data_IF_112254634606
#
_entry.id   IF_112254634606
#
_cell.length_a   1.000
_cell.length_b   1.000
_cell.length_c   1.000
_cell.angle_alpha   90.00
_cell.angle_beta   90.00
_cell.angle_gamma   90.00
#
_symmetry.space_group_name_H-M   'P 1'
#
loop_
_entity.id
_entity.type
_entity.pdbx_description
1 polymer ?
#
# COMPACT_ATOMS: atom_id res chain seq x y z
N UNK A 1 0.40 26.84 -10.09
CA UNK A 1 -0.86 26.24 -9.13
C UNK A 1 -0.79 24.58 -9.15
N UNK A 2 -0.65 23.96 -8.54
CA UNK A 2 -1.09 22.44 -8.18
C UNK A 2 -2.44 22.45 -9.20
N UNK A 3 -2.66 21.62 -10.30
CA UNK A 3 -3.75 21.75 -10.98
C UNK A 3 -3.84 20.14 -10.09
N UNK A 4 -4.62 19.98 -9.44
CA UNK A 4 -5.26 19.08 -8.42
C UNK A 4 -6.00 17.91 -9.77
N UNK A 5 -6.55 18.02 -10.39
CA UNK A 5 -6.89 17.12 -11.26
C UNK A 5 -5.50 16.24 -12.29
N UNK A 6 -4.32 16.56 -12.78
CA UNK A 6 -3.58 16.49 -13.25
C UNK A 6 -2.68 15.38 -12.06
N UNK A 7 -2.84 16.00 -10.65
CA UNK A 7 -2.17 14.87 -10.02
C UNK A 7 -3.42 14.01 -9.22
N UNK A 8 -4.25 14.24 -9.35
CA UNK A 8 -5.29 12.62 -9.35
C UNK A 8 -5.40 11.62 -10.47
N UNK A 9 -5.07 12.46 -11.59
CA UNK A 9 -4.53 11.38 -12.83
C UNK A 9 -3.41 10.63 -12.71
N UNK A 10 -2.42 11.18 -12.57
CA UNK A 10 -1.07 10.72 -12.45
C UNK A 10 -1.28 9.76 -11.00
N UNK A 11 -2.17 9.83 -10.00
CA UNK A 11 -2.14 8.88 -8.99
C UNK A 11 -3.26 7.51 -9.32
N UNK A 12 -4.29 7.73 -10.09
CA UNK A 12 -5.23 6.87 -10.62
C UNK A 12 -3.96 5.32 -11.56
N UNK A 13 -3.06 6.45 -12.38
CA UNK A 13 -2.14 5.27 -12.95
C UNK A 13 -1.65 5.04 -12.21
N UNK A 14 -0.95 5.13 -11.05
CA UNK A 14 0.50 4.69 -10.78
C UNK A 14 -0.61 3.53 -9.77
N UNK A 15 -1.88 3.74 -9.49
CA UNK A 15 -2.70 2.43 -8.99
C UNK A 15 -2.78 1.80 -9.75
N UNK A 16 -3.27 2.05 -10.93
CA UNK A 16 -3.42 0.67 -11.94
C UNK A 16 -2.09 0.41 -12.43
N UNK A 17 -1.20 0.56 -12.45
CA UNK A 17 0.15 -0.17 -12.75
C UNK A 17 0.47 -0.85 -11.67
N UNK A 18 0.20 -0.86 -10.39
CA UNK A 18 0.78 -1.69 -9.26
C UNK A 18 -0.36 -3.24 -9.46
N UNK A 19 -1.68 -2.41 -9.44
CA UNK A 19 -2.38 -3.77 -9.04
C UNK A 19 -2.91 -4.53 -10.43
N UNK A 20 -2.46 -3.76 -11.51
CA UNK A 20 -3.30 -4.70 -12.98
C UNK A 20 -2.39 -5.32 -13.71
N UNK A 21 -0.89 -4.64 -13.51
CA UNK A 21 -0.11 -4.77 -14.06
C UNK A 21 1.32 -5.42 -13.41
N UNK A 22 2.02 -4.91 -12.18
CA UNK A 22 2.70 -5.73 -10.90
C UNK A 22 2.05 -6.58 -10.49
N UNK A 23 0.54 -6.80 -9.71
CA UNK A 23 0.06 -7.71 -8.96
C UNK A 23 0.14 -8.58 -10.21
N UNK A 24 -0.41 -9.25 -11.65
CA UNK A 24 -1.01 -9.70 -12.26
C UNK A 24 0.59 -10.46 -12.49
N UNK A 25 1.42 -9.93 -12.90
CA UNK A 25 2.92 -10.49 -12.63
C UNK A 25 3.43 -11.17 -11.90
N UNK A 26 3.22 -10.66 -10.72
CA UNK A 26 3.60 -11.25 -9.94
C UNK A 26 2.93 -12.87 -9.87
N UNK A 27 1.46 -12.65 -9.69
CA UNK A 27 0.56 -13.54 -9.44
C UNK A 27 0.98 -14.81 -11.02
N UNK A 28 1.01 -14.65 -12.10
CA UNK A 28 1.84 -14.94 -13.03
C UNK A 28 3.22 -16.07 -13.00
N UNK A 29 4.07 -15.36 -12.26
CA UNK A 29 4.89 -15.96 -11.87
C UNK A 29 4.82 -17.12 -10.75
N UNK A 30 3.85 -16.68 -9.53
CA UNK A 30 3.78 -18.22 -8.49
C UNK A 30 2.99 -19.16 -9.69
N UNK A 31 2.45 -18.51 -10.41
CA UNK A 31 1.66 -20.13 -11.45
C UNK A 31 2.34 -21.18 -12.27
N UNK A 32 3.29 -20.45 -12.98
CA UNK A 32 4.13 -20.55 -13.76
C UNK A 32 5.17 -21.97 -12.66
N UNK A 33 5.64 -21.56 -11.95
CA UNK A 33 6.81 -21.69 -11.20
C UNK A 33 6.45 -23.16 -10.03
N UNK A 34 4.77 -23.17 -10.56
CA UNK A 34 4.22 -24.40 -9.69
C UNK A 34 4.11 -24.60 -8.19
N UNK A 35 5.01 -23.08 -7.48
CA UNK A 35 5.01 -23.77 -5.82
C UNK A 35 3.82 -23.00 -5.02
N UNK A 36 2.64 -22.63 -5.48
CA UNK A 36 1.50 -21.89 -5.39
C UNK A 36 0.99 -22.67 -4.10
N UNK A 37 1.20 -24.04 -3.73
CA UNK A 37 0.70 -24.74 -2.76
C UNK A 37 1.42 -26.11 -1.73
N UNK A 38 2.76 -24.74 -2.05
CA UNK A 38 4.27 -25.27 -1.12
C UNK A 38 4.04 -24.96 0.27
N UNK A 39 2.93 -24.54 0.86
CA UNK A 39 2.23 -23.56 2.17
C UNK A 39 3.38 -22.61 2.70
N UNK A 40 3.92 -22.40 1.89
CA UNK A 40 4.70 -20.51 1.97
C UNK A 40 3.65 -19.89 1.68
N UNK A 41 3.81 -18.23 2.40
CA UNK A 41 2.75 -17.34 2.12
C UNK A 41 4.12 -16.48 1.88
N UNK A 42 3.18 -15.30 1.47
CA UNK A 42 3.98 -13.79 0.98
C UNK A 42 4.88 -13.73 0.41
N UNK A 43 6.14 -13.34 1.25
CA UNK A 43 7.37 -13.01 0.66
C UNK A 43 8.23 -14.27 0.55
N UNK A 44 7.77 -15.61 1.57
CA UNK A 44 8.50 -16.74 0.80
C UNK A 44 7.81 -17.42 0.01
N UNK A 45 6.57 -17.27 -0.40
CA UNK A 45 5.98 -18.24 -1.34
C UNK A 45 6.70 -17.29 -2.78
N UNK A 46 6.91 -16.07 -2.81
CA UNK A 46 8.10 -15.34 -4.62
C UNK A 46 9.13 -16.01 -4.48
N UNK A 47 9.91 -15.69 -2.83
CA UNK A 47 11.37 -16.25 -3.45
C UNK A 47 11.20 -17.95 -3.49
N UNK A 48 10.43 -18.79 -3.37
CA UNK A 48 10.57 -20.21 -3.85
C UNK A 48 9.98 -19.87 -5.27
N UNK A 49 9.21 -19.22 -5.62
CA UNK A 49 9.02 -18.86 -7.53
C UNK A 49 10.16 -19.13 -7.78
N UNK A 50 10.82 -17.66 -7.88
CA UNK A 50 12.08 -17.31 -8.09
C UNK A 50 13.35 -18.17 -8.22
N UNK A 51 12.96 -19.12 -6.80
CA UNK A 51 14.36 -19.93 -6.62
C UNK A 51 13.93 -21.19 -7.94
N UNK A 52 13.08 -21.30 -8.21
CA UNK A 52 12.84 -22.49 -9.56
C UNK A 52 13.13 -22.27 -10.52
N UNK A 53 13.69 -21.41 -10.99
CA UNK A 53 14.51 -20.88 -12.37
C UNK A 53 15.69 -20.09 -12.46
N UNK A 54 15.66 -19.61 -10.96
CA UNK A 54 17.22 -19.07 -11.33
C UNK A 54 18.33 -19.91 -10.25
N UNK A 55 17.71 -20.37 -9.61
CA UNK A 55 18.21 -21.39 -8.42
C UNK A 55 18.71 -20.38 -7.57
N UNK A 56 18.76 -20.76 -5.70
CA UNK A 56 19.54 -20.33 -4.96
C UNK A 56 19.78 -18.59 -4.54
N UNK A 57 20.62 -18.32 -5.87
CA UNK A 57 21.14 -17.10 -5.87
C UNK A 57 19.79 -15.94 -6.01
N UNK A 58 19.17 -16.07 -6.81
CA UNK A 58 18.13 -15.43 -6.58
C UNK A 58 17.34 -15.24 -5.16
N UNK A 59 17.42 -15.99 -4.23
CA UNK A 59 16.49 -15.87 -3.06
C UNK A 59 17.08 -14.87 -2.18
N UNK A 60 18.20 -14.59 -2.41
CA UNK A 60 19.29 -13.38 -1.66
C UNK A 60 18.75 -12.28 -2.20
N UNK A 61 19.04 -12.08 -3.69
CA UNK A 61 18.29 -10.70 -4.26
C UNK A 61 16.94 -10.15 -3.97
N UNK A 62 15.66 -11.50 -4.55
CA UNK A 62 14.32 -11.40 -3.68
C UNK A 62 14.50 -10.57 -2.04
N UNK A 63 14.84 -11.50 -1.86
CA UNK A 63 14.73 -11.24 0.04
C UNK A 63 15.24 -9.23 0.04
N UNK A 64 16.40 -9.25 -0.20
CA UNK A 64 16.94 -7.83 -0.50
C UNK A 64 15.92 -6.73 -1.06
N UNK A 65 15.43 -6.88 -1.70
CA UNK A 65 14.47 -6.10 -2.70
C UNK A 65 13.55 -5.90 -1.81
N UNK A 66 12.88 -6.90 -0.97
CA UNK A 66 11.50 -7.32 -0.51
C UNK A 66 12.00 -6.37 1.21
N UNK A 67 12.74 -6.32 1.48
CA UNK A 67 13.37 -5.47 2.69
C UNK A 67 13.04 -4.17 2.49
N UNK A 68 13.61 -4.01 1.09
CA UNK A 68 13.74 -2.42 0.86
C UNK A 68 12.31 -1.57 0.50
N UNK A 69 11.43 -3.15 0.01
CA UNK A 69 9.79 -2.06 -0.23
C UNK A 69 9.01 -2.40 0.79
N UNK A 70 9.26 -2.99 2.05
CA UNK A 70 8.86 -3.04 2.89
C UNK A 70 8.84 -2.39 3.83
N UNK A 71 10.28 -1.62 4.19
CA UNK A 71 10.80 -0.24 5.02
C UNK A 71 9.79 0.89 3.95
N UNK A 72 9.95 0.72 3.06
CA UNK A 72 9.28 2.09 2.11
C UNK A 72 8.21 2.50 2.57
N UNK A 73 7.77 0.84 2.84
CA UNK A 73 5.68 1.12 3.28
C UNK A 73 5.66 1.12 4.56
N UNK A 74 6.94 0.68 5.38
CA UNK A 74 6.52 1.45 6.98
C UNK A 74 7.06 2.76 7.11
N UNK A 75 7.88 3.18 6.15
CA UNK A 75 8.11 5.32 6.01
C UNK A 75 7.10 5.56 5.86
N UNK A 76 6.06 5.20 4.61
CA UNK A 76 5.09 5.99 4.39
C UNK A 76 3.50 6.12 5.21
N UNK A 77 3.32 4.85 6.03
CA UNK A 77 2.58 4.87 6.93
C UNK A 77 3.23 5.37 8.27
N UNK A 78 4.30 5.90 8.47
CA UNK A 78 3.91 6.25 9.84
C UNK A 78 4.41 7.93 8.94
N UNK A 79 4.57 7.98 8.38
CA UNK A 79 4.25 9.90 7.93
C UNK A 79 3.27 10.01 7.74
N UNK A 80 2.07 9.10 6.96
CA UNK A 80 0.43 9.22 7.13
C UNK A 80 0.07 9.39 8.75
N UNK A 81 0.38 8.06 9.38
CA UNK A 81 0.09 8.18 10.87
C UNK A 81 0.46 9.02 11.41
N UNK A 82 1.15 10.00 11.47
CA UNK A 82 2.02 11.09 12.05
C UNK A 82 0.67 12.34 11.42
N UNK A 83 0.71 12.37 10.53
CA UNK A 83 -0.13 13.97 10.01
C UNK A 83 -1.89 13.62 10.75
N UNK A 84 -2.06 12.28 10.56
CA UNK A 84 -3.25 12.12 11.18
C UNK A 84 -3.55 12.05 12.63
N UNK A 85 -2.47 12.22 13.83
CA UNK A 85 -1.81 12.01 15.00
C UNK A 85 -1.99 13.74 15.38
N UNK A 86 -1.08 14.39 14.69
CA UNK A 86 -0.98 15.94 14.52
C UNK A 86 -2.34 16.63 14.43
N UNK A 87 -3.32 15.92 13.47
CA UNK A 87 -4.13 16.48 13.15
C UNK A 87 -5.25 16.24 14.89
N UNK A 88 -5.30 15.18 14.72
CA UNK A 88 -6.14 15.24 16.05
C UNK A 88 -5.78 15.63 17.53
N UNK A 89 -4.25 16.01 17.86
CA UNK A 89 -3.59 15.96 18.94
C UNK A 89 -2.72 17.53 18.77
N UNK A 90 -3.84 18.53 17.56
CA UNK A 90 -3.24 19.63 17.14
C UNK A 90 -1.74 20.03 17.62
N UNK A 91 -0.78 18.96 17.15
CA UNK A 91 0.91 18.82 17.08
C UNK A 91 1.55 18.69 18.34
N UNK A 92 0.90 18.19 19.15
CA UNK A 92 1.08 17.66 20.40
C UNK A 92 1.81 16.00 20.83
N UNK A 93 2.56 15.67 21.24
CA UNK A 93 3.10 14.59 21.73
C UNK A 93 3.37 14.11 20.80
N UNK A 94 4.68 14.22 19.58
CA UNK A 94 4.94 13.93 18.57
C UNK A 94 5.83 12.40 18.66
N UNK A 95 6.60 13.08 19.97
CA UNK A 95 7.70 11.63 20.62
C UNK A 95 6.76 10.35 21.16
N UNK A 96 5.30 10.73 21.53
CA UNK A 96 4.63 9.43 21.66
C UNK A 96 4.18 8.99 20.90
N UNK A 97 4.20 9.25 19.75
CA UNK A 97 3.49 8.89 18.31
C UNK A 97 4.30 7.97 18.17
N UNK A 98 5.68 8.63 17.99
CA UNK A 98 7.24 8.01 17.26
C UNK A 98 6.93 6.28 18.37
N UNK A 99 6.53 6.62 19.83
CA UNK A 99 6.78 5.23 20.64
C UNK A 99 5.80 4.02 20.34
N UNK A 100 4.67 4.80 20.07
CA UNK A 100 3.74 3.81 19.90
C UNK A 100 3.80 3.09 18.41
N UNK A 101 4.04 4.21 17.13
CA UNK A 101 4.58 3.68 16.24
C UNK A 101 5.47 2.61 16.02
N UNK A 102 6.22 2.49 16.86
CA UNK A 102 7.48 1.54 16.80
C UNK A 102 7.56 0.26 17.84
N UNK A 103 6.06 0.54 18.61
CA UNK A 103 5.84 -0.48 19.47
C UNK A 103 4.86 -1.52 18.72
N UNK A 104 3.82 -0.57 17.73
CA UNK A 104 3.42 -1.70 16.82
C UNK A 104 4.27 -2.31 16.11
N UNK A 105 5.11 -1.78 15.52
CA UNK A 105 5.65 -2.54 14.53
C UNK A 105 6.69 -3.45 14.87
N UNK A 106 6.88 -3.54 16.35
CA UNK A 106 7.72 -4.70 17.14
C UNK A 106 6.38 -5.67 17.39
N UNK A 107 5.64 -5.50 17.55
CA UNK A 107 4.69 -6.85 17.91
C UNK A 107 4.11 -6.94 16.51
N UNK A 108 3.99 -6.59 15.62
CA UNK A 108 3.81 -6.91 14.31
C UNK A 108 4.72 -8.08 13.87
N UNK A 109 6.36 -7.80 14.53
CA UNK A 109 6.88 -9.17 13.85
C UNK A 109 6.93 -10.17 14.62
N UNK A 110 6.39 -10.29 16.02
CA UNK A 110 6.17 -11.54 16.73
C UNK A 110 4.55 -12.00 16.40
N UNK A 111 3.96 -11.07 15.59
CA UNK A 111 2.20 -12.27 15.57
C UNK A 111 2.60 -12.57 14.51
N UNK A 112 2.05 -14.00 14.07
CA UNK A 112 1.38 -14.52 13.36
C UNK A 112 0.69 -13.93 12.15
N UNK A 113 1.54 -14.25 11.08
CA UNK A 113 1.23 -13.31 9.73
C UNK A 113 -0.64 -13.18 9.21
N UNK A 114 -1.02 -14.25 10.04
CA UNK A 114 -2.46 -14.59 9.54
C UNK A 114 -3.21 -13.53 10.16
N UNK A 115 -3.02 -13.35 11.47
CA UNK A 115 -3.84 -12.47 12.61
C UNK A 115 -3.28 -11.01 11.59
N UNK A 116 -2.17 -10.86 11.56
CA UNK A 116 -1.83 -9.67 11.12
C UNK A 116 -2.80 -9.08 9.82
N UNK A 117 -2.97 -10.39 8.71
CA UNK A 117 -4.06 -9.50 7.82
C UNK A 117 -5.25 -9.59 8.50
N UNK A 118 -5.95 -10.47 9.42
CA UNK A 118 -7.18 -10.16 9.23
C UNK A 118 -7.26 -9.38 10.14
N UNK A 119 -6.74 -8.45 11.02
CA UNK A 119 -6.46 -7.20 12.05
C UNK A 119 -6.80 -6.30 10.47
N UNK A 120 -5.79 -6.06 9.88
CA UNK A 120 -5.25 -5.46 8.30
C UNK A 120 -6.78 -5.17 8.01
N UNK A 121 -7.79 -6.46 7.53
CA UNK A 121 -9.06 -6.18 6.89
C UNK A 121 -9.63 -5.56 7.38
N UNK A 122 -10.02 -5.86 8.69
CA UNK A 122 -10.90 -4.82 9.51
C UNK A 122 -10.55 -3.00 9.48
N UNK A 123 -9.18 -3.57 9.62
CA UNK A 123 -9.25 -1.88 10.00
C UNK A 123 -9.77 -1.25 8.49
N UNK A 124 -9.10 -2.01 7.53
CA UNK A 124 -9.33 -1.28 5.88
C UNK A 124 -10.76 -1.29 5.62
N UNK A 125 -11.75 -1.93 6.39
CA UNK A 125 -12.91 -2.34 5.87
C UNK A 125 -13.62 -0.98 6.71
N UNK A 126 -13.44 -0.71 7.84
CA UNK A 126 -13.86 0.39 8.36
C UNK A 126 -13.04 1.68 7.57
N UNK A 127 -11.90 1.95 7.51
CA UNK A 127 -11.56 2.96 6.39
C UNK A 127 -12.41 3.16 5.09
N UNK A 128 -12.45 1.96 4.78
CA UNK A 128 -13.29 2.00 2.79
C UNK A 128 -14.42 2.88 3.26
N UNK A 129 -15.52 2.17 4.25
CA UNK A 129 -16.56 2.61 4.63
C UNK A 129 -16.71 4.28 4.63
N UNK A 130 -16.33 4.33 5.41
CA UNK A 130 -15.70 6.50 5.83
C UNK A 130 -15.63 7.00 4.69
N UNK A 131 -14.11 6.17 3.86
CA UNK A 131 -13.50 7.31 2.74
C UNK A 131 -14.93 7.25 1.42
N UNK A 132 -15.80 6.30 1.24
CA UNK A 132 -16.73 5.65 0.31
C UNK A 132 -17.88 7.20 0.26
N UNK A 133 -18.35 7.03 1.57
CA UNK A 133 -19.25 8.03 2.09
C UNK A 133 -18.98 9.20 1.91
N UNK A 134 -17.65 9.93 2.29
CA UNK A 134 -17.14 11.37 2.08
C UNK A 134 -17.15 11.32 0.53
N UNK A 135 -16.38 10.37 -0.30
CA UNK A 135 -16.88 10.50 -1.85
C UNK A 135 -17.61 10.57 -2.46
N UNK A 136 -18.93 10.30 -2.15
CA UNK A 136 -20.27 10.22 -2.28
C UNK A 136 -20.88 11.53 -2.09
N UNK A 137 -20.59 12.01 -0.98
CA UNK A 137 -21.24 13.22 -0.63
C UNK A 137 -20.21 14.22 -1.19
N UNK A 138 -18.95 14.72 -1.57
CA UNK A 138 -17.77 15.51 -2.35
C UNK A 138 -17.83 15.28 -3.56
N UNK A 139 -19.01 14.06 -4.50
CA UNK A 139 -19.01 13.99 -5.58
C UNK A 139 -19.59 15.30 -7.09
N UNK A 140 -20.62 15.97 -6.37
CA UNK A 140 -20.75 16.90 -7.22
C UNK A 140 -19.59 18.10 -7.10
N UNK A 141 -19.03 18.58 -6.09
CA UNK A 141 -17.57 19.38 -6.18
C UNK A 141 -16.73 18.85 -6.86
N UNK A 142 -16.38 16.82 -7.33
CA UNK A 142 -14.83 16.57 -8.05
C UNK A 142 -15.46 16.60 -8.93
N UNK A 143 -16.93 16.28 -9.67
CA UNK A 143 -17.28 16.68 -11.29
C UNK A 143 -17.32 17.63 -11.84
N UNK A 144 -17.77 19.39 -10.83
CA UNK A 144 -17.07 20.40 -11.48
C UNK A 144 -15.88 20.46 -11.61
N UNK A 145 -14.76 20.37 -10.58
CA UNK A 145 -13.71 20.44 -10.53
C UNK A 145 -12.75 19.82 -12.41
N UNK A 146 -13.36 18.72 -12.62
CA UNK A 146 -12.87 17.94 -13.57
C UNK A 146 -13.43 18.59 -14.79
N UNK A 147 -14.52 19.02 -14.84
CA UNK A 147 -14.79 19.66 -15.62
C UNK A 147 -14.63 21.25 -16.25
N UNK A 148 -13.74 21.92 -15.24
CA UNK A 148 -13.38 22.80 -15.46
C UNK A 148 -11.87 22.43 -16.19
N UNK A 149 -11.55 21.57 -15.66
CA UNK A 149 -9.84 21.07 -16.26
C UNK A 149 -10.18 20.38 -17.71
N UNK A 150 -10.76 20.08 -17.89
CA UNK A 150 -11.43 19.44 -19.31
C UNK A 150 -11.34 20.59 -20.14
N UNK A 151 -12.06 21.85 -20.07
CA UNK A 151 -12.13 23.12 -20.28
C UNK A 151 -10.78 23.51 -20.86
N UNK A 152 -10.11 23.77 -19.43
CA UNK A 152 -8.58 24.33 -20.25
C UNK A 152 -7.92 23.65 -20.65
N UNK A 153 -7.28 22.47 -21.21
CA UNK A 153 -7.04 21.85 -21.66
C UNK A 153 -7.75 21.75 -23.39
N UNK A 154 -8.19 21.84 -23.61
CA UNK A 154 -9.18 22.37 -24.82
C UNK A 154 -9.08 23.63 -25.46
N UNK A 155 -8.72 24.18 -24.82
CA UNK A 155 -8.61 25.74 -25.31
C UNK A 155 -7.21 26.02 -25.12
#
# INVERSE_FOLDING_TARGET
>A
NPEPAKNALTSLLSVFITTHIVCFLVALTVLVSGVWDNGETSSALIISAYETVFGSASGLIITFLTINFGMSVLVAYAYIGKLCWDFITQKRFAFLFSLVYAAWAYIGCITDVKVVWALSDIINAGMFFINLLAVIWFLPEVKRGLQLYLKSEKS
#
